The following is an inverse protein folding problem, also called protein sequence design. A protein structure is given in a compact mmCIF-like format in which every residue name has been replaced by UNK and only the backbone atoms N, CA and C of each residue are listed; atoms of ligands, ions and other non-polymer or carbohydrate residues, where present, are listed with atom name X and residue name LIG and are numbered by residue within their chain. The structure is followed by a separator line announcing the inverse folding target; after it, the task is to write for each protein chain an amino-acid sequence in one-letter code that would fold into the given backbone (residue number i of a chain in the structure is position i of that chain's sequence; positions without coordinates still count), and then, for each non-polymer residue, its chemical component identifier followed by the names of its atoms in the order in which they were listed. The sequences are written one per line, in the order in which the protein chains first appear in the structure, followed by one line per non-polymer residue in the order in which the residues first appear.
data_IF_286614666759
#
_entry.id   IF_286614666759
#
_cell.length_a   1.000
_cell.length_b   1.000
_cell.length_c   1.000
_cell.angle_alpha   90.00
_cell.angle_beta   90.00
_cell.angle_gamma   90.00
#
_symmetry.space_group_name_H-M   'P 1'
#
loop_
_entity.id
_entity.type
_entity.pdbx_description
1 polymer ?
#
# COMPACT_ATOMS: atom_id res chain seq x y z
N UNK A 1 -5.87 -4.13 1.07
CA UNK A 1 -6.54 -2.97 0.29
C UNK A 1 -6.60 -1.78 2.25
N UNK A 2 -6.95 -2.36 2.95
CA UNK A 2 -6.82 -1.23 4.15
C UNK A 2 -5.47 -0.53 4.41
N UNK A 3 -4.72 -1.22 3.69
CA UNK A 3 -3.25 -0.70 3.90
C UNK A 3 -3.27 0.46 2.90
N UNK A 4 -3.60 0.45 2.13
CA UNK A 4 -3.38 0.72 0.88
C UNK A 4 -4.06 2.21 1.25
N UNK A 5 -5.48 2.34 1.35
CA UNK A 5 -5.78 3.41 1.48
C UNK A 5 -5.87 4.04 2.56
N UNK A 6 -5.39 3.32 3.99
CA UNK A 6 -5.09 4.51 5.12
C UNK A 6 -3.76 4.73 4.72
N UNK A 7 -2.79 4.37 3.88
CA UNK A 7 -1.71 4.46 3.76
C UNK A 7 -1.81 6.09 2.62
N UNK A 8 -2.41 6.08 1.32
CA UNK A 8 -2.54 7.17 0.61
C UNK A 8 -3.40 8.48 1.74
N UNK A 9 -4.22 8.16 2.27
CA UNK A 9 -5.33 9.34 3.14
C UNK A 9 -4.54 9.85 3.78
N UNK A 10 -3.07 9.13 4.45
CA UNK A 10 -2.07 9.96 5.44
C UNK A 10 -1.01 10.33 4.69
N UNK A 11 -0.66 10.08 3.62
CA UNK A 11 0.47 10.44 3.23
C UNK A 11 0.29 11.86 2.28
N UNK A 12 -1.21 11.55 1.84
CA UNK A 12 -1.25 12.59 0.95
C UNK A 12 -2.69 13.46 1.19
N UNK A 13 -2.70 14.24 2.44
CA UNK A 13 -3.76 14.82 3.30
C UNK A 13 -4.16 15.89 1.88
N UNK A 14 -3.20 16.36 1.07
CA UNK A 14 -3.63 17.11 -0.26
C UNK A 14 -4.01 16.71 -1.06
N UNK A 15 -4.82 15.61 -1.56
CA UNK A 15 -5.31 15.41 -2.24
C UNK A 15 -7.05 14.54 -2.06
N UNK A 16 -7.86 14.91 -2.53
CA UNK A 16 -9.17 14.69 -2.05
C UNK A 16 -9.55 13.32 -1.46
N UNK A 17 -9.99 13.09 -0.16
CA UNK A 17 -10.64 11.88 0.05
C UNK A 17 -11.02 11.04 -0.59
N UNK A 18 -11.87 11.94 -1.81
CA UNK A 18 -12.98 11.00 -2.77
C UNK A 18 -12.21 10.57 -3.60
N UNK A 19 -10.88 11.06 -4.67
CA UNK A 19 -10.14 10.75 -5.26
C UNK A 19 -9.76 9.02 -4.71
N UNK A 20 -9.26 9.29 -4.13
CA UNK A 20 -8.80 7.73 -3.47
C UNK A 20 -10.15 6.64 -3.34
N UNK A 21 -10.83 7.07 -2.91
CA UNK A 21 -12.56 6.15 -2.96
C UNK A 21 -13.06 5.63 -4.26
N UNK A 22 -12.92 6.74 -5.01
CA UNK A 22 -13.44 6.44 -6.16
C UNK A 22 -12.23 5.52 -7.28
N UNK A 23 -10.99 5.70 -6.83
CA UNK A 23 -10.28 4.84 -7.83
C UNK A 23 -9.77 3.25 -6.63
N UNK A 24 -10.69 3.26 -5.42
CA UNK A 24 -10.14 2.10 -5.01
C UNK A 24 -10.77 0.87 -5.59
N UNK A 25 -11.53 0.86 -6.12
CA UNK A 25 -12.23 -0.61 -7.12
C UNK A 25 -11.01 -0.57 -8.07
N UNK A 26 -10.66 0.07 -9.01
CA UNK A 26 -9.90 -0.04 -10.53
C UNK A 26 -8.50 -0.59 -9.34
N UNK A 27 -7.76 0.12 -8.81
CA UNK A 27 -6.67 0.01 -7.63
C UNK A 27 -6.36 -1.56 -7.27
N UNK A 28 -7.71 -2.17 -6.33
CA UNK A 28 -7.94 -3.09 -6.43
C UNK A 28 -7.52 -4.51 -7.40
N UNK A 29 -8.48 -4.00 -8.49
CA UNK A 29 -7.92 -4.78 -9.62
C UNK A 29 -7.09 -5.02 -10.62
N UNK A 30 -6.15 -3.82 -10.05
CA UNK A 30 -4.72 -3.89 -10.80
C UNK A 30 -4.02 -4.59 -9.81
N UNK A 31 -4.15 -3.87 -8.46
CA UNK A 31 -2.91 -4.68 -7.84
C UNK A 31 -3.32 -6.26 -7.29
N UNK A 32 -4.49 -7.19 -7.89
CA UNK A 32 -4.63 -8.61 -8.25
C UNK A 32 -3.94 -9.42 -9.79
N UNK A 33 -3.45 -8.18 -10.48
CA UNK A 33 -3.16 -8.34 -12.18
C UNK A 33 -1.49 -7.91 -11.63
N UNK A 34 -0.89 -8.02 -10.31
CA UNK A 34 0.35 -7.55 -10.37
C UNK A 34 1.28 -8.52 -8.86
N UNK A 35 2.40 -8.65 -9.24
CA UNK A 35 2.93 -9.48 -8.14
C UNK A 35 2.71 -8.60 -6.80
N UNK A 36 2.30 -9.62 -5.65
CA UNK A 36 2.61 -8.89 -4.35
C UNK A 36 3.21 -9.48 -3.29
N UNK A 37 4.48 -8.66 -3.44
CA UNK A 37 5.29 -9.32 -2.09
C UNK A 37 4.64 -8.82 -0.38
N UNK A 38 4.19 -9.58 0.42
CA UNK A 38 3.81 -9.17 1.70
C UNK A 38 4.76 -9.00 2.77
N UNK A 39 4.49 -8.01 3.97
CA UNK A 39 5.52 -8.33 4.97
C UNK A 39 4.58 -8.37 6.30
N UNK A 40 4.75 -9.14 6.93
CA UNK A 40 3.99 -10.23 8.03
C UNK A 40 4.62 -9.82 9.33
N UNK A 41 4.29 -9.43 10.58
CA UNK A 41 4.85 -9.79 12.13
C UNK A 41 3.52 -10.37 12.53
N UNK A 42 4.27 -11.71 13.30
CA UNK A 42 3.17 -12.50 14.29
C UNK A 42 2.45 -12.71 13.24
N UNK A 43 2.32 -13.16 11.87
CA UNK A 43 1.28 -13.37 10.86
C UNK A 43 0.18 -12.71 11.45
N UNK A 44 0.17 -11.49 11.32
CA UNK A 44 -0.30 -9.92 10.72
C UNK A 44 0.72 -9.62 9.17
N UNK A 45 -0.41 -9.13 8.57
CA UNK A 45 0.21 -8.23 7.30
C UNK A 45 0.41 -7.22 7.97
N UNK A 46 1.93 -6.56 7.67
CA UNK A 46 1.82 -5.32 7.99
C UNK A 46 2.39 -4.07 7.12
N UNK A 47 2.56 -4.74 5.88
CA UNK A 47 2.49 -3.92 4.74
C UNK A 47 2.59 -4.89 3.41
N UNK A 48 2.97 -4.04 2.23
CA UNK A 48 3.04 -4.74 1.11
C UNK A 48 4.10 -3.88 -0.13
N UNK A 49 4.51 -4.82 -0.73
CA UNK A 49 5.05 -4.08 -1.83
C UNK A 49 4.70 -4.66 -3.16
N UNK A 50 3.76 -3.74 -4.39
CA UNK A 50 3.41 -4.07 -5.41
C UNK A 50 4.21 -3.90 -6.56
N UNK A 51 5.01 -5.34 -7.33
CA UNK A 51 5.60 -4.72 -8.94
C UNK A 51 4.63 -5.14 -9.49
N UNK A 52 5.72 -4.33 -10.96
CA UNK A 52 5.15 -4.84 -12.33
C UNK A 52 6.06 -5.24 -13.08
N UNK A 53 6.86 -6.46 -13.42
CA UNK A 53 7.74 -6.95 -13.59
C UNK A 53 9.07 -6.68 -12.44
N UNK A 54 9.94 -5.77 -13.31
CA UNK A 54 10.89 -5.23 -12.15
C UNK A 54 11.21 -3.81 -11.79
N UNK A 55 9.94 -3.15 -11.86
CA UNK A 55 9.25 -2.12 -11.63
C UNK A 55 8.68 -1.85 -10.14
N UNK A 56 9.07 -0.87 -8.99
CA UNK A 56 8.31 -1.10 -7.94
C UNK A 56 6.83 -0.22 -8.27
N UNK A 57 6.02 -0.27 -8.45
CA UNK A 57 4.87 0.12 -8.69
C UNK A 57 4.33 0.91 -7.15
N UNK A 58 4.47 0.51 -5.81
CA UNK A 58 3.62 0.86 -4.70
C UNK A 58 4.75 -0.14 -3.79
N UNK A 59 5.11 0.82 -2.26
CA UNK A 59 5.02 -0.01 -1.42
C UNK A 59 4.28 0.98 0.23
N UNK A 60 3.48 -0.27 1.12
CA UNK A 60 3.17 0.57 1.79
C UNK A 60 3.26 -0.35 3.46
N UNK A 61 3.56 0.14 4.27
CA UNK A 61 3.91 -0.04 5.36
C UNK A 61 2.30 0.40 6.59
N UNK A 62 1.60 -0.27 7.66
CA UNK A 62 1.27 0.26 8.50
C UNK A 62 1.73 1.43 9.40
N UNK A 63 1.33 2.55 9.38
CA UNK A 63 1.85 3.52 10.32
C UNK A 63 2.99 3.37 11.48
N UNK A 64 1.89 2.18 12.54
CA UNK A 64 2.47 1.77 13.86
C UNK A 64 4.19 1.48 13.65
N UNK A 65 4.39 0.45 12.52
CA UNK A 65 5.66 0.01 12.18
C UNK A 65 6.73 0.87 11.28
N UNK A 66 6.11 1.84 10.92
CA UNK A 66 7.19 2.46 9.76
C UNK A 66 7.93 3.04 10.78
N UNK A 67 8.99 3.90 10.07
CA UNK A 67 10.86 4.03 10.95
C UNK A 67 11.10 3.39 12.37
N UNK A 68 10.87 1.90 11.99
CA UNK A 68 12.07 0.76 11.91
C UNK A 68 12.84 -0.08 11.02
N UNK A 69 13.50 0.88 9.97
CA UNK A 69 14.38 0.32 8.96
C UNK A 69 13.86 -0.15 7.87
N UNK A 70 12.79 -0.40 7.48
CA UNK A 70 12.03 -1.13 6.33
C UNK A 70 11.94 -0.50 5.44
N UNK A 71 12.14 1.20 5.29
CA UNK A 71 12.64 1.66 3.72
C UNK A 71 13.53 2.54 4.16
N UNK A 72 14.73 1.82 2.86
CA UNK A 72 15.82 2.43 2.70
C UNK A 72 16.04 2.24 1.49
#
# INVERSE_FOLDING_TARGET
MKIWLEGNLNAHPFVDRKYWINNFEMVRDALQQSEIIVIEDKSQIIGFVGMQNTYLAEIFVKNKFRRHGGGK
#
